data_IF_615240341141
#
_entry.id   IF_615240341141
#
_cell.length_a   1.000
_cell.length_b   1.000
_cell.length_c   1.000
_cell.angle_alpha   90.00
_cell.angle_beta   90.00
_cell.angle_gamma   90.00
#
_symmetry.space_group_name_H-M   'P 1'
#
loop_
_entity.id
_entity.type
_entity.pdbx_description
1 polymer ?
#
# COMPACT_ATOMS: atom_id res chain seq x y z
N UNK A 1 -20.61 8.34 -19.98
CA UNK A 1 -20.55 6.69 -19.64
C UNK A 1 -21.62 6.32 -18.30
N UNK A 2 -21.57 4.98 -18.64
CA UNK A 2 -22.82 4.43 -18.28
C UNK A 2 -22.62 3.64 -16.72
N UNK A 3 -23.45 3.97 -15.68
CA UNK A 3 -24.04 3.36 -14.47
C UNK A 3 -24.94 2.50 -14.34
N UNK A 4 -24.51 1.06 -14.30
CA UNK A 4 -25.54 0.21 -14.44
C UNK A 4 -25.95 -0.13 -13.01
N UNK A 5 -27.33 0.45 -12.58
CA UNK A 5 -27.68 0.75 -10.95
C UNK A 5 -28.97 -0.10 -11.07
N UNK A 6 -28.99 -1.16 -10.08
CA UNK A 6 -29.87 -2.38 -9.22
C UNK A 6 -31.45 -1.57 -9.21
N UNK A 7 -32.38 -2.19 -9.37
CA UNK A 7 -33.62 -1.76 -9.16
C UNK A 7 -33.72 -0.51 -8.01
N UNK A 8 -33.44 -1.11 -7.00
CA UNK A 8 -33.16 -0.72 -5.49
C UNK A 8 -32.80 1.02 -5.55
N UNK A 9 -31.45 0.90 -6.16
CA UNK A 9 -30.61 2.38 -6.30
C UNK A 9 -31.37 2.71 -7.39
N UNK A 10 -32.08 2.28 -8.63
CA UNK A 10 -32.63 3.08 -9.32
C UNK A 10 -34.40 3.96 -8.67
N UNK A 11 -34.70 3.19 -7.93
CA UNK A 11 -36.29 3.41 -7.28
C UNK A 11 -35.52 4.77 -6.11
N UNK A 12 -34.46 4.27 -5.36
CA UNK A 12 -33.95 5.21 -4.42
C UNK A 12 -33.27 7.15 -5.23
N UNK A 13 -32.80 6.94 -6.20
CA UNK A 13 -32.75 7.69 -6.85
C UNK A 13 -33.58 8.79 -8.00
N UNK A 14 -34.25 7.65 -8.10
CA UNK A 14 -35.86 8.52 -8.81
C UNK A 14 -35.56 8.96 -10.22
N UNK A 15 -34.59 8.32 -10.68
CA UNK A 15 -34.05 8.54 -12.14
C UNK A 15 -34.86 7.38 -13.49
N UNK A 16 -35.22 8.07 -14.16
CA UNK A 16 -35.78 7.11 -15.48
C UNK A 16 -34.47 6.34 -16.19
N UNK A 17 -33.74 4.93 -16.46
CA UNK A 17 -33.38 4.64 -16.45
C UNK A 17 -32.74 4.75 -18.39
N UNK A 18 -31.49 5.29 -18.41
CA UNK A 18 -31.45 5.02 -20.02
C UNK A 18 -31.42 3.62 -20.53
N UNK A 19 -31.45 3.21 -21.81
CA UNK A 19 -31.31 2.35 -22.52
C UNK A 19 -29.57 1.80 -22.14
N UNK A 20 -29.30 0.59 -22.30
CA UNK A 20 -28.23 -0.14 -22.14
C UNK A 20 -27.46 0.16 -23.46
N UNK A 21 -26.49 0.58 -23.68
CA UNK A 21 -25.32 0.64 -24.91
C UNK A 21 -23.84 -0.17 -24.56
N UNK A 22 -24.18 -1.69 -25.68
CA UNK A 22 -23.19 -2.44 -25.59
C UNK A 22 -21.98 -2.06 -26.37
N UNK A 23 -22.16 -0.64 -26.79
CA UNK A 23 -20.76 -0.23 -27.63
C UNK A 23 -20.05 -0.08 -26.62
N UNK A 24 -19.97 0.70 -25.23
CA UNK A 24 -19.46 1.27 -24.92
C UNK A 24 -18.62 0.18 -24.42
N UNK A 25 -17.01 0.17 -24.47
CA UNK A 25 -16.15 -0.35 -23.86
C UNK A 25 -16.81 -0.88 -22.15
N UNK A 26 -16.41 -2.12 -21.21
CA UNK A 26 -16.69 -2.15 -19.98
C UNK A 26 -15.71 -1.94 -19.23
N UNK A 27 -14.55 -1.01 -19.54
CA UNK A 27 -13.88 -0.19 -18.84
C UNK A 27 -14.19 1.34 -18.54
N UNK A 28 -14.43 1.46 -19.21
CA UNK A 28 -15.71 2.93 -19.32
C UNK A 28 -16.99 2.73 -18.37
N UNK A 29 -17.33 1.27 -18.46
CA UNK A 29 -18.58 1.38 -17.57
C UNK A 29 -18.74 0.33 -16.10
N UNK A 30 -19.56 1.30 -15.52
CA UNK A 30 -19.51 1.17 -13.51
C UNK A 30 -20.82 0.48 -13.10
N UNK A 31 -20.92 -0.49 -12.41
CA UNK A 31 -22.29 -0.58 -11.50
C UNK A 31 -22.20 -0.17 -9.94
N UNK A 32 -23.58 -0.15 -9.74
CA UNK A 32 -23.76 0.03 -8.79
C UNK A 32 -24.98 -0.32 -8.26
N UNK A 33 -25.03 -0.83 -6.87
CA UNK A 33 -25.43 -1.19 -5.64
C UNK A 33 -25.97 -0.31 -4.79
N UNK A 34 -27.18 -0.23 -3.77
CA UNK A 34 -27.84 0.34 -2.47
C UNK A 34 -28.20 -0.66 -1.38
N UNK A 35 -27.70 -0.44 -0.18
CA UNK A 35 -27.78 -1.65 0.56
C UNK A 35 -27.46 -0.71 1.98
N UNK A 36 -27.96 -1.21 3.13
CA UNK A 36 -27.76 -0.45 4.38
C UNK A 36 -25.99 -1.46 5.57
N UNK A 37 -25.24 -0.66 5.41
CA UNK A 37 -24.47 -0.86 6.36
C UNK A 37 -24.39 0.12 7.42
N UNK A 38 -24.22 -0.77 8.68
CA UNK A 38 -24.38 0.31 9.78
C UNK A 38 -25.29 1.31 10.18
N UNK A 39 -26.95 0.68 9.55
CA UNK A 39 -28.40 1.55 9.19
C UNK A 39 -27.88 2.66 8.72
N UNK A 40 -26.90 2.70 7.79
CA UNK A 40 -26.73 3.97 6.74
C UNK A 40 -27.00 3.41 5.50
N UNK A 41 -27.44 4.42 4.43
CA UNK A 41 -27.71 4.13 3.07
C UNK A 41 -26.05 4.15 2.91
N UNK A 42 -26.03 2.74 1.67
CA UNK A 42 -24.26 3.08 1.12
C UNK A 42 -24.15 2.51 -0.42
N UNK A 43 -23.79 3.00 -0.90
CA UNK A 43 -24.15 2.86 -2.57
C UNK A 43 -22.61 1.88 -2.47
N UNK A 44 -22.30 0.92 -3.18
CA UNK A 44 -21.38 0.42 -3.39
C UNK A 44 -20.87 0.36 -4.71
N UNK A 45 -19.87 1.18 -5.72
CA UNK A 45 -19.47 0.79 -7.32
C UNK A 45 -18.39 -0.21 -7.33
N UNK A 46 -18.61 -0.44 -8.65
CA UNK A 46 -17.32 -1.87 -9.35
C UNK A 46 -17.31 -1.07 -10.65
N UNK A 47 -16.03 -1.59 -11.40
CA UNK A 47 -15.71 -1.15 -12.51
C UNK A 47 -16.25 -2.54 -13.59
N UNK A 48 -16.74 -2.58 -14.33
CA UNK A 48 -17.30 -3.90 -15.04
C UNK A 48 -16.26 -5.01 -15.79
N UNK A 49 -15.21 -3.75 -16.24
CA UNK A 49 -13.81 -4.70 -16.68
C UNK A 49 -13.09 -5.68 -15.47
N UNK A 50 -12.69 -4.47 -14.78
CA UNK A 50 -11.66 -4.91 -13.05
C UNK A 50 -12.35 -5.59 -11.96
N UNK A 51 -13.77 -5.16 -11.84
CA UNK A 51 -14.49 -5.25 -10.67
C UNK A 51 -13.66 -4.46 -9.54
N UNK A 52 -12.79 -3.48 -9.77
CA UNK A 52 -12.23 -1.99 -9.23
C UNK A 52 -13.53 -1.20 -8.20
N UNK A 53 -13.33 -1.37 -7.17
CA UNK A 53 -14.94 -0.62 -6.95
C UNK A 53 -14.50 0.35 -5.51
N UNK A 54 -15.26 1.81 -5.18
CA UNK A 54 -15.13 2.61 -4.56
C UNK A 54 -16.56 2.38 -3.40
N UNK A 55 -16.71 3.22 -2.41
CA UNK A 55 -17.62 3.22 -1.29
C UNK A 55 -18.29 4.57 -0.95
N UNK A 56 -19.93 4.61 -1.36
CA UNK A 56 -20.28 5.92 -1.01
C UNK A 56 -20.74 5.78 0.61
N UNK A 57 -20.41 6.01 1.76
CA UNK A 57 -21.19 5.68 2.87
C UNK A 57 -22.32 6.74 3.48
N UNK A 58 -22.99 6.09 4.24
CA UNK A 58 -24.20 8.01 4.66
C UNK A 58 -24.82 8.15 4.27
N UNK A 59 -25.00 8.22 2.48
CA UNK A 59 -26.13 8.87 1.62
C UNK A 59 -27.36 8.91 2.03
N UNK A 60 -27.64 10.43 2.39
CA UNK A 60 -28.87 11.16 2.72
C UNK A 60 -29.92 11.60 0.86
N UNK A 61 -31.04 11.64 1.21
CA UNK A 61 -31.74 12.50 0.15
C UNK A 61 -31.85 13.67 -0.52
N UNK A 62 -30.86 14.41 0.25
CA UNK A 62 -30.10 15.84 0.33
C UNK A 62 -28.77 15.66 -0.62
N UNK A 63 -28.13 14.87 -0.48
CA UNK A 63 -27.02 14.36 -0.76
C UNK A 63 -27.25 13.88 -2.29
N UNK A 64 -28.65 13.75 -2.94
CA UNK A 64 -28.46 12.59 -4.18
C UNK A 64 -28.51 14.14 -5.57
N UNK A 65 -29.07 15.32 -5.38
CA UNK A 65 -28.44 16.53 -6.14
C UNK A 65 -27.14 16.86 -6.37
N UNK A 66 -26.35 16.19 -6.06
CA UNK A 66 -24.90 15.45 -6.42
C UNK A 66 -24.08 14.31 -6.43
N UNK A 67 -25.36 13.24 -6.49
CA UNK A 67 -24.88 12.50 -7.27
C UNK A 67 -24.05 11.66 -8.40
N UNK A 68 -24.15 12.43 -9.79
CA UNK A 68 -23.31 12.59 -10.76
C UNK A 68 -21.87 12.98 -10.08
N UNK A 69 -21.75 14.01 -9.50
CA UNK A 69 -20.57 14.47 -8.77
C UNK A 69 -19.53 13.23 -8.04
N UNK A 70 -20.39 12.51 -7.46
CA UNK A 70 -20.33 11.67 -5.94
C UNK A 70 -19.83 10.46 -7.17
N UNK A 71 -20.05 9.66 -7.88
CA UNK A 71 -19.57 8.58 -8.66
C UNK A 71 -18.38 9.07 -9.70
N UNK A 72 -18.57 10.49 -10.26
CA UNK A 72 -17.41 10.78 -10.60
C UNK A 72 -15.90 11.22 -10.00
N UNK A 73 -16.24 11.47 -8.74
CA UNK A 73 -15.05 11.75 -7.92
C UNK A 73 -14.99 10.26 -6.95
N UNK A 74 -15.64 9.32 -6.69
CA UNK A 74 -14.86 7.87 -6.62
C UNK A 74 -14.14 7.34 -7.36
N UNK A 75 -14.76 7.46 -8.97
CA UNK A 75 -14.03 6.97 -10.02
C UNK A 75 -12.60 7.62 -9.96
N UNK A 76 -12.88 8.84 -9.49
CA UNK A 76 -11.38 9.74 -9.60
C UNK A 76 -10.31 9.25 -8.36
N UNK A 77 -10.90 8.95 -7.64
CA UNK A 77 -10.28 8.54 -6.51
C UNK A 77 -9.81 6.52 -6.45
N UNK A 78 -10.57 6.30 -6.90
CA UNK A 78 -9.71 4.74 -7.51
C UNK A 78 -8.80 4.89 -8.30
N UNK A 79 -8.59 6.02 -9.18
CA UNK A 79 -7.28 6.02 -10.06
C UNK A 79 -6.28 6.91 -9.14
N UNK A 80 -6.72 7.47 -8.06
CA UNK A 80 -5.69 8.57 -7.53
C UNK A 80 -5.13 7.61 -6.79
N UNK A 81 -5.28 6.66 -6.14
CA UNK A 81 -5.19 5.84 -4.99
C UNK A 81 -3.88 4.76 -5.44
N UNK A 82 -3.98 4.20 -6.64
CA UNK A 82 -2.88 3.90 -7.52
C UNK A 82 -1.99 4.56 -8.40
N UNK A 83 -1.94 6.16 -7.61
CA UNK A 83 -1.08 6.79 -8.15
C UNK A 83 -0.89 7.02 -9.99
N UNK A 84 -2.09 7.11 -10.19
CA UNK A 84 -2.26 7.47 -11.69
C UNK A 84 -2.28 8.63 -12.16
N UNK A 85 -1.32 9.37 -13.42
CA UNK A 85 -0.95 10.33 -13.65
C UNK A 85 -2.52 11.50 -13.80
N UNK A 86 -2.60 12.47 -13.21
CA UNK A 86 -4.19 13.32 -13.47
C UNK A 86 -4.21 13.34 -14.78
N UNK A 87 -2.96 13.31 -16.13
CA UNK A 87 -3.54 13.68 -17.23
C UNK A 87 -4.34 12.40 -17.95
N UNK A 88 -4.08 11.41 -17.57
CA UNK A 88 -4.67 10.20 -17.78
C UNK A 88 -5.89 10.08 -17.09
N UNK A 89 -6.30 10.46 -16.00
CA UNK A 89 -7.58 10.75 -15.47
C UNK A 89 -8.65 11.29 -16.13
N UNK A 90 -8.12 12.69 -16.61
CA UNK A 90 -8.70 13.64 -17.27
C UNK A 90 -9.21 12.87 -18.90
N UNK A 91 -8.54 12.20 -19.26
CA UNK A 91 -8.62 11.77 -21.10
C UNK A 91 -9.55 10.42 -20.60
N UNK A 92 -9.52 10.30 -19.70
CA UNK A 92 -10.35 8.38 -18.85
C UNK A 92 -12.02 9.41 -19.20
N UNK A 93 -11.72 10.34 -18.36
CA UNK A 93 -13.17 11.02 -17.75
C UNK A 93 -13.84 12.24 -19.23
N UNK A 94 -12.51 12.21 -19.95
CA UNK A 94 -13.45 12.67 -21.44
C UNK A 94 -13.73 11.91 -22.35
N UNK A 95 -13.15 10.85 -22.42
CA UNK A 95 -13.33 9.83 -22.97
C UNK A 95 -14.85 8.86 -22.78
N UNK A 96 -14.86 9.06 -21.13
CA UNK A 96 -16.30 8.88 -20.82
C UNK A 96 -17.77 9.59 -21.29
N UNK A 97 -17.83 10.55 -21.91
CA UNK A 97 -18.55 11.94 -21.90
C UNK A 97 -18.56 12.64 -20.17
N UNK A 98 -18.58 13.53 -20.07
CA UNK A 98 -19.18 14.45 -18.79
C UNK A 98 -20.38 14.06 -18.14
N UNK A 99 -21.21 13.43 -18.95
CA UNK A 99 -22.18 13.18 -18.49
C UNK A 99 -22.25 11.70 -17.96
N UNK A 100 -23.02 10.98 -16.83
CA UNK A 100 -22.93 10.13 -16.17
C UNK A 100 -24.75 9.98 -16.68
N UNK A 101 -24.64 8.51 -17.07
CA UNK A 101 -26.01 8.15 -17.61
C UNK A 101 -26.28 6.74 -16.53
N UNK A 102 -27.54 7.03 -15.57
CA UNK A 102 -27.88 5.15 -15.02
C UNK A 102 -28.74 4.46 -16.05
N UNK A 103 -28.01 3.83 -16.09
CA UNK A 103 -29.14 2.53 -16.90
C UNK A 103 -29.55 0.93 -15.68
N UNK A 104 -30.30 0.02 -16.06
CA UNK A 104 -29.99 -1.17 -15.76
C UNK A 104 -29.09 -1.39 -15.26
N UNK A 105 -28.50 -2.58 -14.59
CA UNK A 105 -27.44 -3.61 -14.55
C UNK A 105 -27.40 -4.03 -16.06
N UNK A 106 -26.29 -4.16 -16.46
CA UNK A 106 -25.99 -5.12 -17.81
C UNK A 106 -26.37 -6.60 -17.94
N UNK A 107 -25.44 -7.36 -16.72
CA UNK A 107 -25.26 -8.40 -16.56
C UNK A 107 -25.20 -9.45 -15.61
N UNK A 108 -25.81 -10.42 -15.20
CA UNK A 108 -25.52 -10.66 -14.07
C UNK A 108 -23.96 -11.22 -13.67
N UNK A 109 -23.12 -11.22 -13.99
CA UNK A 109 -21.69 -11.55 -13.91
C UNK A 109 -20.83 -10.48 -13.39
N UNK A 110 -21.50 -9.08 -13.83
CA UNK A 110 -21.13 -7.80 -13.14
C UNK A 110 -21.48 -7.60 -11.75
N UNK A 111 -23.29 -7.92 -11.70
CA UNK A 111 -23.61 -7.93 -10.62
C UNK A 111 -23.31 -8.74 -9.36
N UNK A 112 -22.62 -10.03 -9.81
CA UNK A 112 -22.16 -10.93 -9.16
C UNK A 112 -20.59 -10.36 -8.19
N UNK A 113 -19.78 -9.71 -9.72
CA UNK A 113 -18.97 -8.88 -9.37
C UNK A 113 -19.03 -7.59 -8.22
N UNK A 114 -19.94 -7.74 -8.34
CA UNK A 114 -20.46 -6.06 -7.16
C UNK A 114 -20.50 -6.93 -5.76
N UNK A 115 -21.51 -7.73 -5.76
CA UNK A 115 -21.57 -8.66 -4.65
C UNK A 115 -20.70 -9.15 -3.56
N UNK A 116 -19.80 -9.50 -4.37
CA UNK A 116 -18.43 -9.94 -3.75
C UNK A 116 -17.32 -8.89 -3.34
N UNK A 117 -17.32 -7.57 -3.57
CA UNK A 117 -17.48 -6.37 -3.53
C UNK A 117 -17.80 -5.97 -2.16
N UNK A 118 -18.78 -6.03 -1.89
CA UNK A 118 -19.80 -5.99 -0.91
C UNK A 118 -19.54 -6.76 0.50
N UNK A 119 -19.50 -8.14 0.44
CA UNK A 119 -19.15 -8.91 1.54
C UNK A 119 -18.07 -8.62 1.86
N UNK A 120 -17.22 -7.67 0.99
CA UNK A 120 -15.77 -8.11 1.26
C UNK A 120 -15.54 -6.43 2.61
N UNK A 121 -16.98 -5.44 2.24
CA UNK A 121 -16.57 -4.55 3.01
C UNK A 121 -17.13 -4.65 4.11
N UNK A 122 -17.86 -5.65 4.43
CA UNK A 122 -18.14 -5.79 5.84
C UNK A 122 -17.10 -6.22 6.81
N UNK A 123 -15.77 -7.21 6.29
CA UNK A 123 -14.98 -6.68 6.99
C UNK A 123 -14.16 -5.40 7.19
N UNK A 124 -14.20 -4.94 6.27
CA UNK A 124 -13.57 -3.43 6.93
C UNK A 124 -14.89 -2.13 7.58
N UNK A 125 -15.40 -2.76 7.98
CA UNK A 125 -16.86 -2.00 8.39
C UNK A 125 -16.42 -1.20 9.87
N UNK A 126 -15.53 -1.64 10.40
CA UNK A 126 -15.17 -0.59 11.94
C UNK A 126 -14.19 0.17 11.31
N UNK A 127 -13.26 0.22 9.98
CA UNK A 127 -12.37 1.18 9.03
C UNK A 127 -13.45 2.56 8.56
N UNK A 128 -14.78 2.11 8.69
CA UNK A 128 -15.47 3.42 7.85
C UNK A 128 -15.58 4.64 8.69
N UNK A 129 -15.08 5.90 7.97
CA UNK A 129 -15.28 7.00 8.75
C UNK A 129 -16.97 7.98 8.33
N UNK A 130 -17.26 8.05 9.16
CA UNK A 130 -18.85 8.26 9.64
C UNK A 130 -19.30 9.81 9.09
N UNK A 131 -17.58 10.74 9.17
CA UNK A 131 -17.68 11.96 8.82
C UNK A 131 -17.36 12.00 7.03
N UNK A 132 -17.01 11.28 6.10
CA UNK A 132 -17.15 11.09 4.83
C UNK A 132 -17.70 10.16 3.91
N UNK A 133 -18.48 10.94 3.24
CA UNK A 133 -19.38 10.04 1.87
C UNK A 133 -18.26 8.91 1.28
N UNK A 134 -17.77 9.94 0.71
CA UNK A 134 -16.13 8.81 0.04
C UNK A 134 -15.81 8.27 0.73
N UNK A 135 -15.37 6.96 1.44
CA UNK A 135 -14.74 6.14 1.96
C UNK A 135 -13.30 5.78 1.29
N UNK A 136 -12.53 6.54 0.33
CA UNK A 136 -11.59 6.56 -0.75
C UNK A 136 -10.53 5.65 -0.15
N UNK A 137 -9.81 5.49 1.13
CA UNK A 137 -9.18 5.31 2.38
C UNK A 137 -9.10 3.83 2.44
N UNK A 138 -10.71 3.56 2.43
CA UNK A 138 -11.08 1.77 1.99
C UNK A 138 -10.35 1.00 0.98
N UNK A 139 -10.38 1.91 -0.29
CA UNK A 139 -10.11 1.67 -1.84
C UNK A 139 -8.66 0.52 -1.76
N UNK A 140 -8.25 0.63 -1.09
CA UNK A 140 -6.83 -0.35 -1.17
C UNK A 140 -7.26 -1.34 -0.78
N UNK A 141 -7.47 -1.62 0.43
CA UNK A 141 -8.44 -2.75 0.94
C UNK A 141 -9.19 -3.64 0.60
N UNK A 142 -10.36 -2.55 -0.30
CA UNK A 142 -11.45 -3.10 -1.46
C UNK A 142 -10.74 -3.48 -2.76
N UNK A 143 -9.73 -3.35 -2.75
CA UNK A 143 -9.05 -3.72 -4.09
C UNK A 143 -7.88 -4.63 -4.08
N UNK A 144 -7.36 -4.43 -2.87
CA UNK A 144 -6.34 -5.83 -2.97
C UNK A 144 -6.64 -7.37 -2.49
N UNK A 145 -7.44 -7.75 -3.61
CA UNK A 145 -7.68 -9.32 -3.23
C UNK A 145 -7.49 -9.69 -4.48
N UNK A 146 -7.33 -11.31 -4.69
CA UNK A 146 -7.53 -12.09 -5.69
C UNK A 146 -8.76 -12.23 -6.11
N UNK A 147 -8.74 -12.43 -7.55
CA UNK A 147 -9.66 -13.02 -8.00
C UNK A 147 -9.94 -13.46 -9.80
N UNK A 148 -10.78 -14.60 -9.66
CA UNK A 148 -11.02 -15.29 -10.71
C UNK A 148 -11.27 -14.38 -12.29
N UNK A 149 -10.70 -14.10 -12.86
CA UNK A 149 -10.55 -13.46 -14.70
C UNK A 149 -10.30 -14.25 -15.50
N UNK A 150 -11.41 -14.97 -16.44
CA UNK A 150 -11.07 -15.98 -17.37
C UNK A 150 -10.40 -17.13 -17.06
N UNK A 151 -9.42 -16.71 -17.12
CA UNK A 151 -8.42 -18.17 -17.24
C UNK A 151 -7.41 -18.16 -16.00
N UNK A 152 -7.12 -17.21 -15.07
CA UNK A 152 -6.23 -17.33 -13.92
C UNK A 152 -7.04 -16.24 -12.51
N UNK A 153 -6.73 -16.33 -11.54
CA UNK A 153 -6.69 -15.38 -10.32
C UNK A 153 -5.51 -14.33 -10.47
N UNK A 154 -5.89 -13.24 -10.69
CA UNK A 154 -5.17 -11.57 -10.24
C UNK A 154 -5.50 -10.92 -9.20
N UNK A 155 -4.85 -9.92 -8.53
CA UNK A 155 -5.24 -9.20 -7.92
C UNK A 155 -6.30 -8.13 -8.76
N UNK A 156 -7.71 -7.55 -8.17
CA UNK A 156 -8.35 -6.84 -8.44
C UNK A 156 -7.60 -5.62 -9.14
N UNK A 157 -6.73 -4.76 -7.86
CA UNK A 157 -5.98 -3.52 -8.75
C UNK A 157 -5.36 -4.43 -9.56
N UNK A 158 -4.45 -5.48 -10.20
CA UNK A 158 -3.37 -5.29 -10.72
C UNK A 158 -4.45 -5.32 -12.45
N UNK A 159 -5.37 -6.01 -11.99
CA UNK A 159 -6.31 -6.11 -13.78
C UNK A 159 -7.32 -4.54 -13.79
N UNK A 160 -6.97 -3.69 -12.93
CA UNK A 160 -7.50 -2.40 -13.40
C UNK A 160 -6.72 -1.75 -13.88
N UNK A 161 -5.32 -1.81 -13.13
CA UNK A 161 -3.63 -1.43 -13.90
C UNK A 161 -3.55 -1.75 -15.25
N UNK A 162 -4.23 -2.98 -15.60
CA UNK A 162 -3.96 -3.44 -16.71
C UNK A 162 -4.90 -3.26 -18.22
N UNK A 163 -5.98 -2.49 -17.22
CA UNK A 163 -6.90 -1.94 -18.40
C UNK A 163 -6.62 -0.59 -18.90
N UNK A 164 -5.96 0.01 -17.62
CA UNK A 164 -5.34 1.56 -18.11
C UNK A 164 -4.34 1.55 -18.95
N UNK A 165 -3.62 0.48 -18.27
CA UNK A 165 -2.01 0.32 -19.78
C UNK A 165 -2.22 -0.17 -21.13
N UNK A 166 -3.51 -1.03 -20.87
CA UNK A 166 -3.78 -1.20 -22.65
C UNK A 166 -4.45 -0.21 -23.45
N UNK A 167 -4.93 1.41 -22.62
CA UNK A 167 -5.40 2.13 -22.83
C UNK A 167 -4.85 3.63 -23.11
N UNK A 168 -3.78 3.89 -22.21
CA UNK A 168 -2.93 4.83 -22.21
C UNK A 168 -1.44 4.31 -22.14
N UNK A 169 -1.11 3.32 -22.44
CA UNK A 169 0.77 3.08 -22.25
C UNK A 169 0.88 2.47 -21.11
N UNK A 170 2.26 2.06 -20.74
CA UNK A 170 2.79 1.59 -19.85
C UNK A 170 3.27 2.51 -18.68
N UNK A 171 3.38 3.90 -18.92
CA UNK A 171 4.07 4.85 -17.99
C UNK A 171 2.68 5.52 -17.71
N UNK A 172 2.07 5.08 -17.06
CA UNK A 172 0.62 5.66 -15.93
C UNK A 172 0.90 5.66 -14.80
N UNK A 173 2.01 6.31 -13.61
CA UNK A 173 1.96 6.54 -12.21
C UNK A 173 2.86 8.23 -12.99
N UNK A 174 1.85 8.84 -11.26
CA UNK A 174 2.81 10.17 -11.04
C UNK A 174 2.87 9.80 -9.46
N UNK A 175 3.14 9.31 -8.73
CA UNK A 175 3.31 9.18 -7.19
C UNK A 175 3.75 10.18 -6.68
N UNK A 176 3.55 10.74 -5.79
CA UNK A 176 4.77 11.62 -4.45
C UNK A 176 5.47 10.19 -3.67
N UNK A 177 6.72 10.27 -3.73
CA UNK A 177 7.40 9.84 -2.66
C UNK A 177 8.25 10.47 -1.69
N UNK A 178 8.55 9.80 -0.74
CA UNK A 178 9.83 9.99 0.37
C UNK A 178 10.91 9.31 -0.23
N UNK A 179 12.19 10.48 0.17
CA UNK A 179 13.22 10.43 0.07
C UNK A 179 14.07 9.90 1.37
N UNK A 180 14.51 8.86 1.07
CA UNK A 180 15.25 8.16 2.77
C UNK A 180 16.35 8.20 2.55
N UNK A 181 17.42 7.91 3.65
CA UNK A 181 18.69 7.85 4.08
C UNK A 181 18.15 6.66 4.88
N UNK A 182 18.43 5.91 5.27
CA UNK A 182 18.55 4.26 6.01
C UNK A 182 19.56 4.28 6.25
N UNK A 183 19.77 4.49 7.69
CA UNK A 183 21.66 3.44 8.32
C UNK A 183 21.48 2.96 9.09
N UNK A 184 22.05 1.66 8.67
CA UNK A 184 22.03 0.42 10.04
C UNK A 184 23.27 0.84 10.93
N UNK A 185 23.27 1.11 12.05
CA UNK A 185 23.96 1.17 12.52
C UNK A 185 24.89 0.48 13.37
N UNK A 186 25.83 0.19 12.87
CA UNK A 186 27.50 -0.84 12.89
C UNK A 186 28.62 -0.45 13.43
N UNK A 187 29.69 -1.26 13.29
CA UNK A 187 31.24 -0.34 13.62
C UNK A 187 31.52 0.27 12.02
N UNK A 188 30.93 -0.49 11.00
CA UNK A 188 31.18 -0.28 9.52
C UNK A 188 29.96 0.87 8.93
N UNK A 189 29.92 1.58 8.01
CA UNK A 189 29.41 1.93 7.14
C UNK A 189 28.44 1.11 6.28
N UNK A 190 26.91 0.99 6.71
CA UNK A 190 25.99 0.23 6.00
C UNK A 190 24.89 1.10 5.88
N UNK A 191 24.18 1.91 4.94
CA UNK A 191 23.40 2.62 4.46
C UNK A 191 22.41 2.47 3.14
N UNK A 192 21.69 3.04 3.00
CA UNK A 192 20.87 2.51 1.96
C UNK A 192 20.31 3.87 1.21
N UNK A 193 20.19 4.28 0.47
CA UNK A 193 19.36 5.67 -0.20
C UNK A 193 17.84 5.21 -1.15
N UNK A 194 16.53 5.53 -0.55
CA UNK A 194 15.69 4.96 -1.65
C UNK A 194 14.23 5.65 -1.84
N UNK A 195 13.76 6.10 -2.69
CA UNK A 195 12.72 6.46 -3.17
C UNK A 195 11.70 5.72 -2.36
N UNK A 196 10.12 5.74 -1.56
CA UNK A 196 9.30 5.07 -1.52
C UNK A 196 8.00 6.05 -1.34
N UNK A 197 7.14 5.09 -2.11
CA UNK A 197 5.42 5.56 -2.34
C UNK A 197 5.33 6.39 -1.43
N UNK A 198 4.78 7.85 -0.96
CA UNK A 198 4.33 8.24 0.08
C UNK A 198 3.22 8.03 0.57
N UNK A 199 2.38 6.85 -0.32
CA UNK A 199 1.00 7.06 0.42
C UNK A 199 1.40 4.90 1.33
N UNK A 200 2.86 4.42 1.38
CA UNK A 200 3.03 3.11 1.87
C UNK A 200 2.85 3.07 3.15
N UNK A 201 2.46 1.93 3.93
CA UNK A 201 2.46 2.29 5.01
C UNK A 201 3.63 1.93 6.15
N UNK A 202 3.41 2.37 7.20
CA UNK A 202 5.03 1.58 8.16
C UNK A 202 5.28 -0.16 7.65
N UNK A 203 4.81 -0.76 7.79
CA UNK A 203 4.91 -2.11 7.13
C UNK A 203 4.87 -2.02 6.17
N UNK A 204 4.71 -1.61 5.03
CA UNK A 204 5.46 -1.52 3.55
C UNK A 204 6.66 -1.18 3.80
N UNK A 205 7.11 -0.23 4.58
CA UNK A 205 8.31 0.48 4.41
C UNK A 205 9.24 -0.79 5.42
N UNK A 206 8.66 -1.82 6.47
CA UNK A 206 9.49 -2.62 7.06
C UNK A 206 9.89 -3.38 5.77
N UNK A 207 9.02 -4.29 5.33
CA UNK A 207 9.23 -4.52 3.69
C UNK A 207 10.38 -4.19 3.22
N UNK A 208 10.42 -3.06 2.58
CA UNK A 208 11.52 -1.82 2.03
C UNK A 208 12.96 -2.51 2.49
N UNK A 209 12.81 -1.83 3.85
CA UNK A 209 13.93 -2.09 4.93
C UNK A 209 14.44 -3.34 4.59
N UNK A 210 13.65 -4.96 4.89
CA UNK A 210 13.99 -5.82 5.19
C UNK A 210 15.07 -6.35 3.20
N UNK A 211 14.15 -6.13 2.29
CA UNK A 211 14.44 -6.07 0.75
C UNK A 211 15.91 -5.20 0.68
N UNK A 212 16.13 -3.76 0.84
CA UNK A 212 17.33 -3.39 1.03
C UNK A 212 18.67 -3.54 1.54
N UNK A 213 18.17 -4.69 2.92
CA UNK A 213 19.70 -5.15 3.80
C UNK A 213 19.70 -6.57 3.52
N UNK A 214 18.53 -7.28 2.32
CA UNK A 214 18.69 -8.97 2.41
C UNK A 214 18.19 -9.68 3.61
N UNK A 215 17.17 -9.50 4.55
CA UNK A 215 16.99 -9.91 5.33
C UNK A 215 15.11 -10.02 5.11
N UNK A 216 14.81 -11.65 5.86
CA UNK A 216 13.41 -12.39 5.84
C UNK A 216 12.41 -11.69 6.13
N UNK A 217 12.53 -10.89 7.37
CA UNK A 217 11.63 -10.00 8.19
C UNK A 217 10.68 -11.03 9.10
N UNK A 218 11.36 -12.30 9.64
CA UNK A 218 11.09 -13.22 10.32
C UNK A 218 10.64 -12.62 12.25
N UNK A 219 11.44 -11.41 12.67
CA UNK A 219 11.56 -10.87 14.08
C UNK A 219 10.59 -9.65 13.86
N UNK A 220 10.65 -9.48 15.29
CA UNK A 220 9.38 -8.41 15.57
C UNK A 220 10.03 -7.19 15.42
N UNK A 221 8.98 -6.33 15.09
CA UNK A 221 10.22 -4.64 14.68
C UNK A 221 9.06 -3.54 14.94
N UNK A 222 9.58 -2.78 15.46
CA UNK A 222 9.07 -0.92 15.53
C UNK A 222 9.63 -0.04 15.20
N UNK A 223 8.85 1.09 14.77
CA UNK A 223 9.00 2.13 14.51
C UNK A 223 9.08 3.49 15.64
N UNK A 224 10.01 3.88 16.65
CA UNK A 224 10.02 5.01 17.07
C UNK A 224 10.21 6.51 16.18
N UNK A 225 8.90 6.91 16.58
CA UNK A 225 8.70 8.57 15.58
C UNK A 225 8.90 9.41 16.49
N UNK A 226 9.08 9.42 17.67
CA UNK A 226 8.98 10.35 19.23
C UNK A 226 10.04 9.44 20.31
N UNK A 227 10.75 10.17 20.67
CA UNK A 227 11.08 9.81 22.18
C UNK A 227 11.68 10.72 23.11
N UNK A 228 11.86 10.79 24.26
CA UNK A 228 12.38 11.20 25.62
C UNK A 228 13.66 11.74 25.13
N UNK A 229 14.21 12.30 26.12
CA UNK A 229 15.72 12.67 26.71
C UNK A 229 16.24 11.58 27.31
N UNK A 230 15.84 10.65 27.46
CA UNK A 230 16.03 9.39 28.35
C UNK A 230 16.30 8.38 27.18
N UNK A 231 15.92 8.83 26.22
CA UNK A 231 16.10 7.17 25.13
C UNK A 231 14.84 6.41 25.13
N UNK A 232 13.47 7.03 25.52
CA UNK A 232 12.30 5.56 25.88
C UNK A 232 11.37 6.39 24.47
N UNK A 233 10.77 5.57 24.20
CA UNK A 233 9.78 6.04 22.63
C UNK A 233 8.36 6.81 23.69
N UNK A 234 7.91 7.95 23.53
CA UNK A 234 7.27 8.55 23.42
C UNK A 234 5.96 8.19 22.15
N UNK A 235 6.27 7.98 20.61
CA UNK A 235 5.46 7.96 20.06
C UNK A 235 5.91 6.80 19.03
N UNK A 236 5.26 5.32 19.31
CA UNK A 236 5.97 4.48 18.75
C UNK A 236 4.68 3.74 17.45
N UNK A 237 4.98 3.01 16.64
CA UNK A 237 4.51 2.24 15.47
C UNK A 237 4.84 0.51 15.54
N UNK A 238 3.85 -0.14 16.18
CA UNK A 238 4.37 -1.44 16.53
C UNK A 238 3.92 -2.73 14.65
N UNK A 239 4.37 -3.74 15.24
CA UNK A 239 3.79 -4.78 14.13
C UNK A 239 3.28 -5.69 14.65
N UNK A 240 2.73 -5.70 15.85
CA UNK A 240 2.00 -6.49 16.84
C UNK A 240 0.81 -5.68 17.73
N UNK A 241 -0.14 -5.91 17.82
CA UNK A 241 -1.14 -5.38 19.28
C UNK A 241 -0.54 -5.97 20.54
N UNK A 242 0.25 -5.02 20.94
CA UNK A 242 1.02 -5.29 22.20
C UNK A 242 0.74 -4.33 23.47
N UNK A 243 -1.13 -4.35 23.22
CA UNK A 243 -1.48 -3.66 24.05
C UNK A 243 -1.49 -3.90 25.63
N UNK A 244 -0.98 -5.10 25.95
CA UNK A 244 -0.41 -5.01 27.27
C UNK A 244 0.98 -4.36 27.92
N UNK A 245 1.67 -4.06 27.36
CA UNK A 245 3.19 -3.65 27.66
C UNK A 245 3.29 -2.22 27.60
N UNK A 246 2.57 -1.38 26.65
CA UNK A 246 2.81 -0.04 25.88
C UNK A 246 2.16 1.23 26.64
N UNK A 247 1.26 0.67 27.82
CA UNK A 247 -0.13 2.35 28.65
C UNK A 247 0.20 3.14 29.02
N UNK A 248 1.50 3.49 28.64
CA UNK A 248 2.91 4.32 28.89
C UNK A 248 3.05 5.82 27.66
N UNK A 249 2.91 5.44 26.13
CA UNK A 249 3.57 6.39 25.54
C UNK A 249 2.65 5.88 24.12
N UNK A 250 1.96 6.96 23.25
CA UNK A 250 1.16 6.33 22.28
C UNK A 250 1.57 5.75 21.28
N UNK A 251 0.92 4.58 20.85
CA UNK A 251 0.74 3.46 20.32
C UNK A 251 -0.06 3.53 18.84
N UNK A 252 0.93 3.01 18.15
CA UNK A 252 -0.52 2.71 16.80
C UNK A 252 0.33 1.00 15.94
N UNK A 253 -0.59 0.26 14.99
CA UNK A 253 -0.40 -0.22 14.03
C UNK A 253 0.65 0.45 13.63
N UNK A 254 1.67 0.11 12.62
CA UNK A 254 2.94 0.07 11.76
C UNK A 254 1.56 0.09 10.08
N UNK A 255 0.98 -1.20 10.17
CA UNK A 255 -0.51 -1.22 8.86
C UNK A 255 -1.38 -0.30 8.97
N UNK A 256 -1.90 0.74 10.13
CA UNK A 256 -2.69 1.80 10.27
C UNK A 256 -1.91 2.74 9.79
N UNK A 257 -0.72 3.76 9.78
CA UNK A 257 -0.06 4.31 9.36
C UNK A 257 0.57 4.65 8.41
N UNK A 258 0.18 5.59 7.61
CA UNK A 258 1.01 6.13 6.06
C UNK A 258 2.26 6.95 6.61
N UNK A 259 3.44 6.92 5.34
CA UNK A 259 4.34 7.72 5.25
C UNK A 259 4.10 8.96 5.42
N UNK A 260 2.77 9.50 4.46
CA UNK A 260 2.43 11.08 4.25
C UNK A 260 1.77 11.12 5.37
N UNK A 261 1.18 10.72 6.93
CA UNK A 261 0.72 11.03 8.22
C UNK A 261 1.92 11.01 8.95
N UNK A 262 3.15 10.74 8.74
CA UNK A 262 4.29 10.60 9.76
C UNK A 262 5.93 12.26 8.71
N UNK A 263 5.93 11.97 7.86
CA UNK A 263 7.29 12.49 7.45
C UNK A 263 6.83 14.19 7.11
N UNK A 264 5.95 14.55 7.24
CA UNK A 264 5.59 15.88 6.86
C UNK A 264 5.68 16.52 8.25
N UNK A 265 5.48 16.16 9.30
CA UNK A 265 6.34 16.50 10.55
C UNK A 265 7.44 16.20 11.40
N UNK A 266 7.66 14.42 11.18
CA UNK A 266 8.75 13.79 11.30
C UNK A 266 10.28 13.61 10.29
N UNK A 267 11.30 14.19 10.33
CA UNK A 267 12.59 14.18 9.44
C UNK A 267 13.55 12.66 9.74
N UNK A 268 13.23 12.22 11.09
CA UNK A 268 14.35 11.47 11.97
C UNK A 268 13.29 10.01 13.06
N UNK A 269 13.30 9.71 12.47
CA UNK A 269 13.03 8.19 12.85
C UNK A 269 13.97 6.85 13.25
N UNK A 270 13.70 6.10 14.72
CA UNK A 270 14.20 4.95 14.63
C UNK A 270 13.39 3.58 14.16
N UNK A 271 14.56 2.43 13.50
CA UNK A 271 13.39 1.79 13.25
C UNK A 271 14.42 0.49 14.05
N UNK A 272 13.60 -0.37 14.82
CA UNK A 272 14.25 -1.65 15.28
C UNK A 272 13.64 -2.57 14.62
N UNK A 273 14.57 -3.64 14.33
CA UNK A 273 14.54 -5.16 13.76
C UNK A 273 15.09 -5.99 14.88
N UNK A 274 14.08 -7.20 14.99
CA UNK A 274 14.93 -8.31 15.83
C UNK A 274 14.84 -7.85 17.09
N UNK A 275 14.06 -8.15 17.64
CA UNK A 275 13.97 -7.02 19.64
C UNK A 275 14.66 -8.09 20.20
N UNK A 276 15.39 -9.52 20.19
CA UNK A 276 16.47 -10.04 20.55
C UNK A 276 17.83 -9.13 19.80
N UNK A 277 18.54 -9.42 18.60
CA UNK A 277 19.57 -8.50 17.87
C UNK A 277 19.69 -7.15 18.44
N UNK A 278 18.53 -6.75 18.18
CA UNK A 278 18.39 -5.31 18.48
C UNK A 278 19.03 -4.41 17.12
N UNK A 279 18.55 -4.94 15.47
CA UNK A 279 19.46 -4.46 14.86
C UNK A 279 18.81 -2.57 14.86
N UNK A 280 19.85 -1.79 15.00
CA UNK A 280 18.93 -0.07 14.81
C UNK A 280 19.37 0.44 13.47
N UNK A 281 18.35 1.20 13.37
CA UNK A 281 18.28 1.95 12.09
C UNK A 281 18.23 3.13 12.10
N UNK A 282 18.84 4.35 11.95
CA UNK A 282 18.43 6.00 11.81
C UNK A 282 17.51 6.15 10.11
N UNK A 283 16.41 6.31 10.45
CA UNK A 283 15.39 6.86 9.16
C UNK A 283 15.62 8.16 8.98
N UNK A 284 16.39 9.13 8.07
CA UNK A 284 16.12 10.32 7.60
C UNK A 284 15.55 10.69 6.66
N UNK A 285 14.20 11.61 6.38
CA UNK A 285 14.00 12.27 5.52
C UNK A 285 14.92 13.34 4.85
N UNK A 286 15.13 12.62 3.48
CA UNK A 286 15.91 13.85 2.66
C UNK A 286 14.97 14.87 2.15
N UNK A 287 14.32 14.21 1.17
CA UNK A 287 13.11 15.09 0.99
C UNK A 287 11.53 14.42 0.35
N UNK A 288 10.75 14.87 0.32
CA UNK A 288 8.88 14.44 -0.69
C UNK A 288 9.54 14.77 -1.96
N UNK A 289 9.47 14.14 -3.06
CA UNK A 289 9.58 14.33 -4.55
C UNK A 289 8.28 14.51 -5.17
N UNK A 290 7.85 14.99 -6.07
CA UNK A 290 6.59 14.16 -7.04
C UNK A 290 6.75 13.80 -8.06
N UNK A 291 5.92 13.52 -8.95
CA UNK A 291 6.17 12.97 -10.10
C UNK A 291 7.00 11.83 -10.48
N UNK A 292 6.82 10.91 -9.90
CA UNK A 292 8.06 9.87 -9.78
C UNK A 292 7.04 8.81 -10.63
N UNK A 293 7.76 8.06 -11.57
CA UNK A 293 7.04 7.10 -12.47
C UNK A 293 6.81 5.72 -12.10
N UNK A 294 6.69 5.48 -10.77
CA UNK A 294 6.71 4.26 -10.64
C UNK A 294 5.62 4.05 -9.45
N UNK A 295 4.80 2.99 -9.03
CA UNK A 295 4.15 2.74 -7.70
C UNK A 295 5.04 1.71 -6.82
N UNK A 296 6.31 1.62 -7.07
CA UNK A 296 6.76 0.58 -6.05
C UNK A 296 8.61 1.55 -5.82
N UNK A 297 8.79 1.12 -5.01
CA UNK A 297 10.10 1.74 -3.98
C UNK A 297 11.32 1.26 -5.59
N UNK A 298 12.23 3.00 -5.10
CA UNK A 298 13.20 2.29 -6.09
C UNK A 298 15.02 3.07 -4.93
N UNK A 299 15.90 1.49 -4.84
CA UNK A 299 17.01 1.92 -4.03
C UNK A 299 18.02 2.84 -5.38
N UNK A 300 18.28 4.16 -4.52
CA UNK A 300 18.77 4.62 -6.07
C UNK A 300 20.81 4.93 -5.85
N UNK A 301 20.98 4.57 -4.17
CA UNK A 301 22.46 4.58 -4.26
C UNK A 301 22.51 3.74 -2.42
N UNK A 302 23.82 3.20 -2.10
CA UNK A 302 23.93 2.55 -0.84
C UNK A 302 25.44 2.38 -0.85
N UNK A 303 25.91 1.72 0.09
CA UNK A 303 27.11 1.17 0.51
C UNK A 303 27.06 0.05 1.93
N UNK A 304 28.58 -0.54 1.96
CA UNK A 304 28.56 -1.71 3.21
C UNK A 304 27.28 -2.66 3.11
N UNK A 305 28.33 -4.06 3.39
CA UNK A 305 27.15 -4.95 3.66
C UNK A 305 26.63 -5.12 4.80
N UNK A 306 25.36 -5.48 4.76
CA UNK A 306 24.75 -5.81 6.17
C UNK A 306 25.17 -6.91 6.65
N UNK A 307 24.82 -7.02 7.78
CA UNK A 307 24.99 -8.78 8.62
C UNK A 307 24.10 -9.84 8.21
N UNK A 308 24.65 -10.93 8.13
CA UNK A 308 23.74 -12.18 7.96
C UNK A 308 22.51 -11.88 8.89
N UNK A 309 21.61 -12.74 8.67
CA UNK A 309 20.06 -12.55 10.03
C UNK A 309 20.61 -13.65 10.70
N UNK A 310 20.18 -13.14 12.19
CA UNK A 310 20.64 -14.19 13.77
C UNK A 310 21.91 -14.25 13.27
N UNK A 311 23.19 -13.27 13.61
CA UNK A 311 24.25 -12.99 13.31
C UNK A 311 24.59 -12.33 14.78
N UNK A 312 23.93 -12.32 16.21
CA UNK A 312 23.81 -12.05 17.31
C UNK A 312 23.87 -10.53 17.86
N UNK A 313 23.43 -9.31 16.83
CA UNK A 313 23.23 -8.23 16.75
C UNK A 313 24.99 -7.88 16.65
N UNK A 314 24.58 -6.22 17.13
CA UNK A 314 25.96 -5.64 16.31
C UNK A 314 27.13 -6.20 17.07
N UNK A 315 27.31 -7.00 18.10
CA UNK A 315 28.31 -6.77 19.08
C UNK A 315 28.87 -8.83 18.73
N UNK A 316 27.54 -9.52 18.29
CA UNK A 316 27.82 -11.07 17.63
C UNK A 316 28.18 -11.02 16.36
N UNK A 317 27.90 -9.78 15.38
CA UNK A 317 28.46 -9.67 13.73
C UNK A 317 29.96 -9.20 14.12
N UNK A 318 30.10 -8.40 14.87
CA UNK A 318 31.93 -7.68 15.02
C UNK A 318 32.51 -8.90 15.59
N UNK A 319 32.09 -9.95 16.44
CA UNK A 319 32.88 -11.35 16.95
C UNK A 319 33.18 -12.09 15.54
N UNK A 320 32.15 -12.38 14.78
CA UNK A 320 32.31 -12.89 13.84
C UNK A 320 32.99 -12.71 12.79
N UNK A 321 33.20 -11.55 12.35
CA UNK A 321 34.20 -10.47 11.64
C UNK A 321 35.87 -10.51 12.20
N UNK A 322 36.04 -10.86 13.52
CA UNK A 322 37.00 -10.62 14.37
C UNK A 322 37.67 -12.08 14.38
N UNK A 323 37.01 -12.77 14.35
CA UNK A 323 37.40 -14.71 14.31
C UNK A 323 37.53 -14.42 12.64
N UNK A 324 36.82 -14.72 12.03
CA UNK A 324 37.15 -14.67 10.88
C UNK A 324 38.45 -14.19 9.96
N UNK A 325 39.24 -12.87 10.58
CA UNK A 325 40.14 -12.45 10.27
C UNK A 325 41.26 -12.89 11.03
N UNK A 326 41.24 -13.72 11.85
CA UNK A 326 42.37 -14.25 12.24
C UNK A 326 42.09 -16.37 12.52
N UNK A 327 43.03 -16.65 11.20
CA UNK A 327 42.92 -17.80 11.26
C UNK A 327 43.75 -19.20 12.49
N UNK A 328 44.00 -18.40 13.08
CA UNK A 328 44.61 -18.77 14.64
C UNK A 328 43.62 -19.21 15.81
N UNK A 329 42.80 -18.58 15.36
CA UNK A 329 41.45 -18.67 16.12
C UNK A 329 40.69 -19.80 16.65
N UNK A 330 40.18 -20.65 17.35
CA UNK A 330 39.61 -21.51 17.98
C UNK A 330 38.69 -21.99 17.08
N UNK A 331 37.76 -20.53 17.03
CA UNK A 331 36.47 -20.35 16.56
C UNK A 331 36.54 -20.33 15.26
N UNK A 332 37.78 -20.55 14.47
CA UNK A 332 37.95 -19.72 12.98
C UNK A 332 36.98 -21.02 12.15
N UNK A 333 37.13 -22.07 11.94
CA UNK A 333 36.45 -23.27 11.18
C UNK A 333 35.33 -22.76 11.09
N UNK A 334 34.66 -23.04 12.45
CA UNK A 334 33.27 -23.41 12.55
C UNK A 334 32.66 -22.00 12.06
N UNK A 335 33.27 -20.55 12.40
CA UNK A 335 33.03 -19.39 12.24
C UNK A 335 32.74 -19.01 10.38
N UNK A 336 33.88 -19.66 9.58
CA UNK A 336 33.67 -19.98 8.08
C UNK A 336 33.13 -20.40 7.68
N UNK A 337 32.69 -21.61 8.26
CA UNK A 337 31.79 -22.44 7.46
C UNK A 337 30.41 -22.21 7.88
N UNK A 338 30.13 -21.25 9.53
CA UNK A 338 28.84 -20.27 8.96
C UNK A 338 28.67 -19.75 8.56
N UNK A 339 29.23 -18.66 7.94
CA UNK A 339 29.61 -17.50 7.09
C UNK A 339 29.75 -17.87 5.29
N UNK A 340 30.04 -19.07 5.26
CA UNK A 340 29.98 -19.53 3.93
C UNK A 340 29.02 -19.96 3.28
N UNK A 341 27.57 -20.49 4.30
CA UNK A 341 26.38 -20.98 4.24
C UNK A 341 25.51 -19.93 4.51
N UNK A 342 25.81 -18.69 4.77
CA UNK A 342 25.20 -17.55 4.75
C UNK A 342 25.10 -16.94 3.27
N UNK A 343 23.76 -16.45 3.25
CA UNK A 343 23.19 -15.47 1.86
C UNK A 343 24.52 -14.47 1.44
N UNK A 344 25.17 -14.10 0.40
CA UNK A 344 26.12 -12.99 0.14
C UNK A 344 25.25 -11.81 0.17
N UNK A 345 25.57 -11.20 0.92
CA UNK A 345 24.54 -9.56 1.28
C UNK A 345 25.52 -8.52 0.63
N UNK A 346 26.57 -8.61 -0.05
CA UNK A 346 27.32 -7.71 -1.14
C UNK A 346 26.52 -7.11 -1.67
N UNK A 347 26.24 -5.22 -1.17
CA UNK A 347 25.70 -4.64 -2.26
C UNK A 347 25.60 -4.20 -3.78
N UNK A 348 23.96 -4.79 -4.10
CA UNK A 348 23.76 -4.88 -5.70
C UNK A 348 22.97 -3.87 -5.52
N UNK A 349 23.08 -2.72 -6.54
CA UNK A 349 21.68 -2.11 -6.91
C UNK A 349 21.38 -2.68 -7.92
N UNK A 350 21.63 -2.70 -8.69
CA UNK A 350 20.31 -3.77 -9.79
C UNK A 350 19.55 -5.30 -9.10
N UNK A 351 20.36 -6.02 -8.38
CA UNK A 351 19.69 -7.54 -7.83
C UNK A 351 18.76 -6.72 -6.62
N UNK A 352 19.30 -5.68 -5.94
CA UNK A 352 17.72 -4.84 -4.54
C UNK A 352 16.89 -4.24 -5.96
N UNK A 353 17.12 -3.86 -6.77
CA UNK A 353 15.86 -2.94 -7.48
C UNK A 353 15.38 -3.98 -8.17
N UNK A 354 15.77 -5.12 -8.55
CA UNK A 354 15.03 -6.21 -9.04
C UNK A 354 13.95 -6.48 -7.99
N UNK A 355 14.84 -6.53 -7.01
CA UNK A 355 13.59 -7.30 -5.95
C UNK A 355 12.81 -6.32 -5.05
N UNK A 356 12.85 -5.23 -5.63
CA UNK A 356 11.88 -4.08 -4.88
C UNK A 356 11.04 -3.56 -5.87
N UNK A 357 11.03 -4.41 -7.54
CA UNK A 357 9.76 -4.15 -8.53
C UNK A 357 9.28 -5.77 -8.55
N UNK A 358 9.54 -6.37 -7.55
CA UNK A 358 8.53 -7.54 -7.71
C UNK A 358 8.33 -7.62 -6.37
N UNK A 359 8.53 -7.36 -5.32
CA UNK A 359 8.28 -7.28 -4.13
C UNK A 359 6.64 -7.50 -3.94
N UNK A 360 6.13 -8.19 -3.52
CA UNK A 360 5.10 -8.54 -2.59
C UNK A 360 5.07 -7.72 -1.59
N UNK A 361 4.42 -7.01 -1.50
CA UNK A 361 4.02 -5.90 -0.49
C UNK A 361 3.20 -6.61 0.65
N UNK A 362 3.37 -6.86 1.97
CA UNK A 362 2.20 -7.44 2.34
C UNK A 362 1.47 -6.09 3.08
N UNK A 363 0.14 -6.03 2.52
CA UNK A 363 -0.34 -4.76 2.16
C UNK A 363 -2.23 -5.36 3.35
N UNK A 364 -1.97 -6.01 4.52
CA UNK A 364 -3.05 -6.72 5.38
C UNK A 364 -3.18 -7.71 5.26
#
# INVERSE_FOLDING_TARGET
MQIGCTKKLIDYLGVAPQPIDNSIDPFYCWTASIFNLNRRHTIIVSNDASSYGFVIYGIKKGDLKNIHSLFLEGIYSCFKEECIDSQIIDKYLEACSVAVEFTKTRNAKVLANLNHLRERLYYYGDMIDPSRLLQSHLNHFLNNTYRHFGDNYRLIKDKFLEEVKARYGENIHRCQVVELEITLELNSACRRRVLVPLHYTFRNLHTVIQTLFGWEGYHLHNFWIEWSSQGLPLYSLECDDIEFYFRQYRYQLDFCVTLAEIFPKYNHIIYHYDLGDNWTHAIELVAIRDNYSKDFPTCIEGEGTPPPEDSGGVSGYAYLLEVANNPNDPDYDDTIAWLENAEDKTFDLAKINNKLATMQIWRG
#
